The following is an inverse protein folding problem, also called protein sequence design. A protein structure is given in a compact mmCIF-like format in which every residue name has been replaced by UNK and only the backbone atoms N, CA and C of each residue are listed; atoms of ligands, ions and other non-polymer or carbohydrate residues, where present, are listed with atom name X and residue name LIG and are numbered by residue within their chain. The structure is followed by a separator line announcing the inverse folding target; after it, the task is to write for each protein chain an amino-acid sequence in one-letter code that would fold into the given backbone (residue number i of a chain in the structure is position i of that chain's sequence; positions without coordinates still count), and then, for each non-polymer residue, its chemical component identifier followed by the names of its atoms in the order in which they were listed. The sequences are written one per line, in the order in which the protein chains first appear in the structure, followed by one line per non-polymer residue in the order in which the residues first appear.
data_IF_855564949190
#
_entry.id   IF_855564949190
#
_cell.length_a   1.000
_cell.length_b   1.000
_cell.length_c   1.000
_cell.angle_alpha   90.00
_cell.angle_beta   90.00
_cell.angle_gamma   90.00
#
_symmetry.space_group_name_H-M   'P 1'
#
loop_
_entity.id
_entity.type
_entity.pdbx_description
1 polymer ?
#
# COMPACT_ATOMS: atom_id res chain seq x y z
N UNK A 1 7.93 19.11 1.99
CA UNK A 1 6.30 19.56 1.73
C UNK A 1 6.28 20.34 3.07
N UNK A 2 5.57 21.02 3.19
CA UNK A 2 5.16 22.11 4.20
C UNK A 2 3.67 21.10 5.20
N UNK A 3 3.62 21.44 6.48
CA UNK A 3 2.57 20.83 7.11
C UNK A 3 1.14 21.38 6.19
N UNK A 4 1.00 22.62 6.02
CA UNK A 4 -0.39 22.50 5.00
C UNK A 4 -0.81 21.79 3.75
N UNK A 5 0.50 21.43 2.97
CA UNK A 5 0.56 20.92 1.85
C UNK A 5 0.16 18.98 2.21
N UNK A 6 0.73 18.83 3.41
CA UNK A 6 0.25 17.53 3.78
C UNK A 6 -1.54 16.67 4.41
N UNK A 7 -1.94 18.51 5.19
CA UNK A 7 -3.24 18.13 5.68
C UNK A 7 -4.04 18.11 4.34
N UNK A 8 -3.72 19.24 3.13
CA UNK A 8 -4.51 18.91 1.36
C UNK A 8 -4.52 17.62 1.27
N UNK A 9 -3.22 16.56 1.60
CA UNK A 9 -3.27 15.33 0.84
C UNK A 9 -3.73 14.50 1.16
N UNK A 10 -4.00 14.66 3.06
CA UNK A 10 -4.33 13.65 3.62
C UNK A 10 -6.19 13.97 3.96
N UNK A 11 -6.56 15.19 3.57
CA UNK A 11 -8.02 15.74 3.61
C UNK A 11 -8.77 14.77 2.57
N UNK A 12 -8.95 14.44 1.52
CA UNK A 12 -9.28 13.74 0.50
C UNK A 12 -9.60 12.34 1.11
N UNK A 13 -8.45 11.57 0.87
CA UNK A 13 -8.01 10.75 1.55
C UNK A 13 -8.65 9.69 2.64
N UNK A 14 -8.63 11.08 3.58
CA UNK A 14 -9.41 10.08 5.15
C UNK A 14 -10.90 9.82 4.69
N UNK A 15 -11.77 10.57 3.62
CA UNK A 15 -12.77 10.11 2.69
C UNK A 15 -13.14 8.63 2.27
N UNK A 16 -11.90 8.37 2.22
CA UNK A 16 -12.04 6.67 1.28
C UNK A 16 -11.41 5.44 2.47
N UNK A 17 -12.17 4.53 1.95
CA UNK A 17 -12.27 3.34 2.43
C UNK A 17 -10.31 3.15 2.38
N UNK A 18 -10.16 2.78 1.08
CA UNK A 18 -8.27 2.98 0.97
C UNK A 18 -7.57 4.15 0.15
N UNK A 19 -6.61 4.18 0.93
CA UNK A 19 -5.59 5.54 0.59
C UNK A 19 -5.31 5.21 -1.01
N UNK A 20 -5.13 4.45 -1.70
CA UNK A 20 -4.36 3.54 -2.97
C UNK A 20 -5.46 2.34 -3.18
N UNK A 21 -5.16 1.99 -4.51
CA UNK A 21 -5.80 1.08 -5.44
C UNK A 21 -5.87 -0.45 -4.42
N UNK A 22 -6.95 -1.24 -4.88
CA UNK A 22 -7.02 -2.23 -3.86
C UNK A 22 -8.10 -3.21 -3.70
N UNK A 23 -8.63 -4.36 -3.48
CA UNK A 23 -10.25 -4.21 -2.93
C UNK A 23 -9.91 -5.81 -1.72
N UNK A 24 -11.14 -6.01 -1.08
CA UNK A 24 -11.25 -6.98 -0.23
C UNK A 24 -10.76 -8.28 -0.78
N UNK A 25 -11.53 -8.63 -1.89
CA UNK A 25 -11.32 -9.66 -2.99
C UNK A 25 -9.49 -10.19 -3.27
N UNK A 26 -9.04 -8.93 -3.26
CA UNK A 26 -7.01 -9.21 -3.70
C UNK A 26 -6.71 -9.01 -2.50
N UNK A 27 -6.98 -8.47 -1.41
CA UNK A 27 -6.45 -8.97 -0.07
C UNK A 27 -6.14 -9.97 0.14
N UNK A 28 -7.63 -11.16 -0.26
CA UNK A 28 -8.00 -12.24 0.60
C UNK A 28 -7.49 -13.35 -0.57
N UNK A 29 -6.96 -12.67 -1.34
CA UNK A 29 -6.02 -13.47 -2.74
C UNK A 29 -4.66 -14.21 -2.34
N UNK A 30 -4.63 -12.76 -1.66
CA UNK A 30 -3.14 -12.35 -1.08
C UNK A 30 -2.80 -13.06 0.25
N UNK A 31 -3.80 -13.12 1.03
CA UNK A 31 -3.69 -13.96 2.15
C UNK A 31 -3.53 -15.60 1.86
N UNK A 32 -4.44 -15.74 0.64
CA UNK A 32 -4.32 -17.57 0.20
C UNK A 32 -2.87 -17.66 -0.09
N UNK A 33 -2.66 -16.94 -0.89
CA UNK A 33 -1.09 -17.44 -1.19
C UNK A 33 0.14 -17.26 -0.13
N UNK A 34 -0.24 -16.58 1.04
CA UNK A 34 0.81 -16.77 2.32
C UNK A 34 0.71 -18.14 2.60
N UNK A 35 -0.23 -18.90 2.19
CA UNK A 35 -0.25 -20.07 2.92
C UNK A 35 -0.19 -20.15 4.58
N UNK A 36 -0.49 -19.09 5.03
CA UNK A 36 -1.03 -19.05 6.44
C UNK A 36 -1.89 -19.31 6.83
N UNK A 37 -2.39 -20.36 8.10
CA UNK A 37 -3.94 -20.80 8.53
C UNK A 37 -4.27 -20.39 9.58
N UNK A 38 -5.49 -20.05 10.20
CA UNK A 38 -6.23 -19.85 11.33
C UNK A 38 -5.82 -20.68 12.51
N UNK A 39 -5.24 -21.93 12.35
CA UNK A 39 -4.03 -22.76 13.14
C UNK A 39 -3.48 -22.15 13.89
N UNK A 40 -2.60 -21.39 13.73
CA UNK A 40 -1.78 -20.80 14.71
C UNK A 40 -2.21 -19.35 15.04
N UNK A 41 -1.86 -19.24 16.12
CA UNK A 41 -1.76 -17.58 16.85
C UNK A 41 -0.33 -16.59 15.90
N UNK A 42 -0.86 -15.76 15.02
CA UNK A 42 0.18 -14.98 14.49
C UNK A 42 0.26 -13.58 14.91
N UNK A 43 1.75 -13.14 15.11
CA UNK A 43 1.80 -11.92 14.76
C UNK A 43 2.37 -11.48 13.23
N UNK A 44 1.27 -10.26 13.59
CA UNK A 44 0.99 -9.65 11.88
C UNK A 44 1.63 -8.26 12.16
N UNK A 45 2.09 -7.64 11.53
CA UNK A 45 2.71 -6.60 10.82
C UNK A 45 1.61 -5.52 9.84
N UNK A 46 0.89 -4.65 10.20
CA UNK A 46 0.49 -4.14 8.53
C UNK A 46 1.12 -2.79 8.72
N UNK A 47 2.42 -2.60 7.57
CA UNK A 47 2.69 -0.95 7.16
C UNK A 47 2.17 -0.21 6.45
N UNK A 48 1.98 1.10 6.51
CA UNK A 48 1.18 1.69 5.70
C UNK A 48 -0.27 1.61 5.86
N UNK A 49 -0.99 1.56 6.72
CA UNK A 49 -2.41 1.01 7.62
C UNK A 49 -3.47 1.80 7.24
N UNK A 50 -3.43 2.80 6.68
CA UNK A 50 -4.00 3.91 6.10
C UNK A 50 -5.53 4.25 7.51
N UNK A 51 -6.38 3.92 6.46
CA UNK A 51 -7.88 4.03 7.37
C UNK A 51 -8.43 2.77 7.68
N UNK A 52 -7.31 1.48 7.33
CA UNK A 52 -7.66 0.34 8.04
C UNK A 52 -8.79 -0.77 7.40
N UNK A 53 -8.31 -0.38 6.03
CA UNK A 53 -9.24 -1.29 4.98
C UNK A 53 -8.21 -3.18 4.81
N UNK A 54 -7.19 -2.90 4.51
CA UNK A 54 -6.68 -4.48 4.61
C UNK A 54 -6.46 -4.98 5.81
N UNK A 55 -6.12 -3.96 6.85
CA UNK A 55 -6.42 -4.19 8.31
C UNK A 55 -7.60 -5.32 8.84
N UNK A 56 -8.62 -4.86 8.66
CA UNK A 56 -9.69 -5.27 8.66
C UNK A 56 -10.00 -7.06 8.34
N UNK A 57 -9.39 -7.10 6.56
CA UNK A 57 -9.57 -8.20 5.90
C UNK A 57 -8.58 -9.23 6.74
N UNK A 58 -7.44 -8.60 6.82
CA UNK A 58 -6.24 -9.43 7.77
C UNK A 58 -6.79 -9.97 9.31
N UNK A 59 -7.56 -8.74 9.73
CA UNK A 59 -8.32 -9.34 11.64
C UNK A 59 -9.41 -10.37 11.30
N UNK A 60 -10.50 -9.68 10.39
CA UNK A 60 -11.49 -10.65 9.64
C UNK A 60 -10.80 -12.92 9.01
N UNK A 61 -9.99 -12.74 8.89
CA UNK A 61 -9.56 -13.44 7.52
C UNK A 61 -8.37 -14.41 8.60
N UNK A 62 -7.71 -13.87 9.56
CA UNK A 62 -5.89 -14.51 10.17
C UNK A 62 -7.01 -14.50 11.61
N UNK A 63 -6.26 -15.46 12.25
CA UNK A 63 -6.20 -15.87 13.71
C UNK A 63 -4.88 -15.20 14.20
N UNK A 64 -4.59 -13.83 15.30
CA UNK A 64 -3.13 -12.97 15.98
C UNK A 64 -3.69 -12.22 16.13
N UNK A 65 -2.50 -11.35 16.61
CA UNK A 65 -2.21 -9.90 16.63
C UNK A 65 -1.71 -8.90 15.50
N UNK A 66 -2.81 -7.77 15.68
CA UNK A 66 -2.42 -7.13 13.92
C UNK A 66 -1.47 -5.47 15.02
N UNK A 67 -0.29 -5.60 14.21
CA UNK A 67 0.23 -4.29 14.94
C UNK A 67 0.06 -3.40 13.43
N UNK A 68 -0.96 -2.37 13.36
CA UNK A 68 -1.36 -1.53 11.95
C UNK A 68 -0.67 -0.29 12.55
N UNK A 69 0.53 0.58 11.56
CA UNK A 69 1.70 1.55 11.56
C UNK A 69 1.36 2.18 10.39
N UNK A 70 0.62 3.34 11.14
CA UNK A 70 1.15 4.85 9.91
C UNK A 70 1.56 5.73 10.35
N UNK A 71 2.21 6.95 10.05
CA UNK A 71 2.94 8.32 10.32
C UNK A 71 1.76 8.74 10.55
N UNK A 72 0.36 8.81 9.83
CA UNK A 72 -0.34 10.18 9.68
C UNK A 72 -1.58 9.52 10.66
N UNK A 73 -1.07 10.82 12.13
CA UNK A 73 -2.69 10.71 12.87
C UNK A 73 -4.04 10.08 12.78
N UNK A 74 -4.16 11.27 11.94
CA UNK A 74 -5.95 11.10 11.37
C UNK A 74 -5.82 9.88 10.48
N UNK A 75 -5.59 8.98 9.97
CA UNK A 75 -5.80 7.34 9.69
C UNK A 75 -6.07 6.39 10.17
N UNK A 76 -4.99 6.92 11.42
CA UNK A 76 -5.09 5.78 13.26
C UNK A 76 -6.16 6.03 13.77
N UNK A 77 -6.49 7.44 13.75
CA UNK A 77 -7.94 7.81 14.58
C UNK A 77 -9.11 7.19 13.74
N UNK A 78 -8.80 7.48 12.43
CA UNK A 78 -10.63 6.54 11.32
C UNK A 78 -10.26 5.28 11.21
N UNK A 79 -9.10 4.63 11.53
CA UNK A 79 -9.17 3.20 11.40
C UNK A 79 -9.17 2.43 13.06
N UNK A 80 -9.39 3.19 14.09
CA UNK A 80 -9.91 3.02 15.38
C UNK A 80 -11.47 3.39 15.39
N UNK A 81 -11.51 4.23 14.87
CA UNK A 81 -13.06 4.24 14.06
C UNK A 81 -13.82 3.18 13.50
N UNK A 82 -12.95 2.64 12.61
CA UNK A 82 -13.72 1.65 11.61
C UNK A 82 -13.58 0.34 11.91
N UNK A 83 -12.22 -0.11 13.00
CA UNK A 83 -12.04 -1.36 13.24
C UNK A 83 -12.63 -2.02 14.75
N UNK A 84 -13.31 -2.78 14.86
CA UNK A 84 -14.41 -3.42 15.44
C UNK A 84 -13.55 -4.28 16.14
N UNK A 85 -12.38 -5.31 15.84
CA UNK A 85 -11.19 -6.17 16.38
C UNK A 85 -10.35 -5.59 17.28
N UNK A 86 -10.62 -6.30 18.57
CA UNK A 86 -9.77 -5.71 19.72
C UNK A 86 -8.36 -6.35 19.67
N UNK A 87 -8.11 -7.08 18.92
CA UNK A 87 -6.60 -7.74 18.20
C UNK A 87 -5.52 -7.01 17.33
N UNK A 88 -6.29 -5.74 17.46
CA UNK A 88 -5.71 -4.58 16.28
C UNK A 88 -5.25 -3.41 17.21
N UNK A 89 -3.72 -2.86 17.01
CA UNK A 89 -3.60 -2.21 17.92
C UNK A 89 -2.49 -1.32 16.46
N UNK A 90 -3.09 -0.06 16.64
CA UNK A 90 -2.63 0.77 15.79
C UNK A 90 -1.87 2.01 16.72
N UNK A 91 -0.14 1.95 15.95
CA UNK A 91 0.62 2.81 16.80
C UNK A 91 1.05 3.77 15.35
N UNK A 92 1.18 5.22 15.99
CA UNK A 92 2.02 6.04 14.90
C UNK A 92 3.50 5.59 15.09
N UNK A 93 3.77 5.47 13.85
CA UNK A 93 5.45 5.38 13.62
C UNK A 93 5.75 5.60 11.75
N UNK A 94 6.98 5.91 11.65
CA UNK A 94 7.60 5.79 10.85
C UNK A 94 8.39 4.30 9.77
N UNK A 95 7.81 4.00 8.76
CA UNK A 95 8.09 2.51 8.56
C UNK A 95 9.19 2.25 8.37
N UNK A 96 10.25 3.07 8.25
CA UNK A 96 11.93 3.03 8.51
C UNK A 96 12.69 3.32 9.37
N UNK A 97 11.61 3.43 10.99
CA UNK A 97 12.30 3.24 12.05
C UNK A 97 11.54 2.86 12.82
N UNK A 98 10.89 1.37 12.74
CA UNK A 98 9.95 0.51 13.35
C UNK A 98 10.98 0.13 14.83
N UNK A 99 9.76 0.07 15.94
CA UNK A 99 10.68 -0.03 17.66
C UNK A 99 10.45 -1.79 17.62
N UNK A 100 10.40 -2.13 16.54
CA UNK A 100 10.09 -3.79 16.91
C UNK A 100 11.41 -4.24 17.65
N UNK A 101 11.75 -5.66 17.97
CA UNK A 101 12.40 -6.85 17.82
C UNK A 101 12.63 -7.56 16.66
N UNK A 102 13.99 -8.01 16.49
CA UNK A 102 14.18 -8.96 15.52
C UNK A 102 13.32 -10.11 15.34
N UNK A 103 13.16 -10.68 14.41
CA UNK A 103 12.10 -12.16 14.23
C UNK A 103 10.73 -12.24 14.72
N UNK A 104 10.41 -10.78 15.24
CA UNK A 104 8.93 -10.72 15.73
C UNK A 104 7.93 -10.86 14.99
N UNK A 105 7.65 -11.56 13.80
CA UNK A 105 6.79 -10.90 13.05
C UNK A 105 6.92 -12.15 11.57
N UNK A 106 5.29 -12.98 12.09
CA UNK A 106 5.15 -14.13 10.92
C UNK A 106 4.62 -13.82 9.60
N UNK A 107 4.22 -12.32 9.54
CA UNK A 107 3.77 -11.67 8.72
C UNK A 107 3.57 -10.45 8.59
N UNK A 108 4.43 -9.43 7.42
CA UNK A 108 4.37 -8.28 7.25
C UNK A 108 3.40 -7.91 5.64
N UNK A 109 2.69 -7.17 6.31
CA UNK A 109 1.64 -6.73 5.11
C UNK A 109 1.80 -5.48 4.65
N UNK A 110 2.21 -5.02 3.55
CA UNK A 110 2.28 -3.46 2.90
C UNK A 110 1.41 -3.27 2.08
N UNK A 111 0.48 -2.69 1.79
CA UNK A 111 -0.72 -2.35 0.96
C UNK A 111 -0.25 -0.82 -0.06
N UNK A 112 0.52 -0.99 -1.22
CA UNK A 112 0.85 0.19 -1.63
C UNK A 112 1.57 1.36 -0.47
N UNK A 113 2.57 0.79 0.01
CA UNK A 113 3.17 2.01 0.61
C UNK A 113 4.68 2.05 0.52
N UNK A 114 5.13 0.80 0.67
CA UNK A 114 6.58 0.26 0.48
C UNK A 114 7.29 1.09 0.04
N UNK A 115 6.78 1.47 -1.02
CA UNK A 115 7.38 2.95 -2.03
C UNK A 115 8.18 3.87 -1.28
N UNK A 116 7.55 4.13 -0.14
CA UNK A 116 8.25 5.70 0.36
C UNK A 116 9.38 5.36 1.28
N UNK A 117 9.86 3.67 1.00
CA UNK A 117 11.22 3.15 1.55
C UNK A 117 12.34 2.80 0.73
N UNK A 118 11.68 2.98 -0.68
CA UNK A 118 12.16 2.13 -2.05
C UNK A 118 11.59 0.75 -1.38
N UNK A 119 11.58 0.21 -2.90
CA UNK A 119 11.18 -1.23 -2.60
C UNK A 119 12.13 -2.19 -2.84
N UNK A 120 13.55 -2.24 -2.85
CA UNK A 120 14.50 -2.98 -2.06
C UNK A 120 15.19 -2.46 -0.66
N UNK A 121 15.40 -1.06 -0.29
CA UNK A 121 15.61 -0.62 0.75
C UNK A 121 14.38 -1.44 2.08
N UNK A 122 13.30 -0.87 1.70
CA UNK A 122 12.18 -1.66 2.22
C UNK A 122 12.23 -3.07 2.72
N UNK A 123 12.51 -3.47 1.27
CA UNK A 123 12.61 -5.39 1.76
C UNK A 123 13.40 -5.59 2.19
N UNK A 124 14.90 -4.99 2.26
CA UNK A 124 16.29 -5.26 3.14
C UNK A 124 16.09 -5.02 4.36
N UNK A 125 15.14 -4.24 4.55
CA UNK A 125 14.88 -3.65 6.44
C UNK A 125 14.01 -4.58 6.91
N UNK A 126 13.00 -4.48 5.98
CA UNK A 126 11.87 -5.94 6.86
C UNK A 126 12.26 -6.94 7.19
N UNK A 127 13.25 -7.60 6.42
CA UNK A 127 13.56 -8.77 6.22
C UNK A 127 14.26 -9.29 7.74
N UNK A 128 14.74 -8.38 8.47
CA UNK A 128 15.16 -8.88 9.92
C UNK A 128 13.58 -8.89 10.72
N UNK A 129 13.02 -8.18 10.64
CA UNK A 129 11.37 -8.15 11.42
C UNK A 129 11.12 -9.43 11.57
N UNK A 130 10.75 -10.18 10.27
CA UNK A 130 10.10 -11.48 9.54
C UNK A 130 10.65 -12.50 10.84
N UNK A 131 10.06 -13.14 11.91
CA UNK A 131 10.52 -14.92 12.01
C UNK A 131 11.05 -15.51 10.99
N UNK A 132 11.65 -16.58 11.44
CA UNK A 132 12.27 -17.66 10.20
C UNK A 132 11.26 -18.17 9.63
N UNK A 133 11.09 -18.05 7.93
CA UNK A 133 9.91 -18.48 7.64
C UNK A 133 9.02 -17.73 7.25
N UNK A 134 8.95 -16.42 8.15
CA UNK A 134 7.67 -15.19 8.06
C UNK A 134 7.58 -14.75 6.88
N UNK A 135 6.66 -14.20 6.16
CA UNK A 135 5.69 -14.05 5.30
C UNK A 135 6.09 -12.57 5.16
N UNK A 136 6.43 -11.95 3.66
CA UNK A 136 6.15 -10.65 3.48
C UNK A 136 4.70 -10.91 2.70
N UNK A 137 3.97 -9.95 2.48
CA UNK A 137 2.92 -9.83 1.32
C UNK A 137 2.71 -8.04 1.07
N UNK A 138 3.14 -7.68 0.03
CA UNK A 138 3.02 -6.28 -0.47
C UNK A 138 2.64 -5.69 -2.09
N UNK A 139 2.18 -4.65 -2.17
CA UNK A 139 1.54 -4.47 -3.51
C UNK A 139 2.33 -2.72 -3.86
N UNK A 140 2.91 -3.31 -5.24
CA UNK A 140 3.76 -2.05 -5.40
C UNK A 140 3.48 -1.44 -7.19
N UNK A 141 3.78 0.04 -7.23
CA UNK A 141 3.44 0.44 -8.70
C UNK A 141 4.51 -0.09 -9.44
N UNK A 142 4.34 -1.12 -10.82
CA UNK A 142 5.27 -1.83 -11.43
C UNK A 142 4.45 -1.84 -12.50
N UNK A 143 5.37 -1.47 -13.84
CA UNK A 143 5.52 -1.54 -15.07
C UNK A 143 4.88 -3.30 -15.64
N UNK A 144 3.44 -3.25 -15.89
CA UNK A 144 3.07 -4.23 -17.01
C UNK A 144 3.74 -4.53 -18.22
N UNK A 145 4.79 -3.54 -18.88
CA UNK A 145 5.20 -4.14 -20.18
C UNK A 145 6.65 -3.56 -20.56
N UNK A 146 7.55 -4.48 -20.87
CA UNK A 146 8.62 -3.64 -21.32
C UNK A 146 8.30 -2.71 -22.11
N UNK A 147 7.82 -2.28 -23.11
CA UNK A 147 7.74 -1.16 -23.64
C UNK A 147 6.29 -0.43 -23.50
N UNK A 148 6.90 1.05 -23.28
CA UNK A 148 5.51 2.05 -22.72
C UNK A 148 5.85 3.00 -23.75
N UNK A 149 4.69 3.66 -23.75
CA UNK A 149 4.75 5.22 -24.22
C UNK A 149 5.76 6.16 -23.66
N UNK A 150 6.39 6.91 -24.21
CA UNK A 150 7.58 8.10 -23.38
C UNK A 150 6.80 8.82 -22.63
N UNK A 151 5.27 9.17 -23.23
CA UNK A 151 4.77 10.01 -21.71
C UNK A 151 4.55 9.90 -20.44
N UNK A 152 4.12 8.15 -20.59
CA UNK A 152 4.01 7.61 -18.84
C UNK A 152 5.30 7.05 -18.64
N UNK A 153 6.26 6.97 -19.12
CA UNK A 153 7.37 6.67 -18.80
C UNK A 153 7.52 7.93 -17.89
N UNK A 154 8.14 8.77 -18.67
CA UNK A 154 8.73 10.28 -17.88
C UNK A 154 7.84 10.49 -16.79
N UNK A 155 6.46 10.41 -16.55
CA UNK A 155 5.81 10.60 -15.94
C UNK A 155 6.52 9.98 -14.37
N UNK A 156 6.19 8.44 -14.57
CA UNK A 156 6.38 7.73 -13.15
C UNK A 156 8.07 7.45 -13.08
N UNK A 157 9.22 7.95 -14.14
CA UNK A 157 10.80 8.20 -13.81
C UNK A 157 10.71 9.36 -12.95
N UNK A 158 9.47 10.25 -12.87
CA UNK A 158 9.83 11.54 -12.06
C UNK A 158 9.16 10.94 -11.36
N UNK A 159 8.01 10.66 -10.83
CA UNK A 159 7.04 10.43 -9.61
C UNK A 159 7.65 9.26 -8.77
N UNK A 160 8.24 8.43 -9.02
CA UNK A 160 8.92 7.65 -8.67
C UNK A 160 10.25 6.51 -9.68
N UNK A 161 11.47 7.19 -9.21
CA UNK A 161 12.55 6.13 -10.14
C UNK A 161 12.59 5.08 -9.84
N UNK A 162 12.73 4.39 -9.26
CA UNK A 162 12.83 2.92 -8.18
C UNK A 162 11.29 2.17 -9.52
N UNK A 163 10.83 2.57 -10.02
CA UNK A 163 9.64 1.56 -10.76
C UNK A 163 10.20 0.76 -11.67
N UNK A 164 9.68 -0.36 -11.76
CA UNK A 164 10.33 -1.70 -12.60
C UNK A 164 9.40 -2.40 -12.59
N UNK A 165 9.69 -3.46 -13.88
CA UNK A 165 8.57 -4.72 -14.30
C UNK A 165 8.77 -5.44 -13.61
N UNK A 166 7.21 -6.06 -13.44
CA UNK A 166 7.02 -7.58 -13.00
C UNK A 166 8.23 -8.32 -12.31
N UNK A 167 8.93 -8.88 -13.69
CA UNK A 167 10.26 -9.05 -13.87
C UNK A 167 11.00 -9.09 -12.56
N UNK A 168 11.67 -7.57 -12.99
CA UNK A 168 12.65 -6.70 -12.18
C UNK A 168 11.88 -7.29 -10.66
N UNK A 169 10.72 -6.91 -10.33
CA UNK A 169 10.39 -6.63 -8.90
C UNK A 169 10.64 -8.10 -8.25
N UNK A 170 10.38 -9.21 -9.21
CA UNK A 170 10.04 -10.44 -8.51
C UNK A 170 11.73 -10.87 -8.36
N UNK A 171 12.78 -10.51 -9.56
CA UNK A 171 14.14 -10.29 -9.18
C UNK A 171 14.50 -9.97 -8.03
N UNK A 172 14.68 -8.71 -7.53
CA UNK A 172 14.72 -7.92 -6.45
C UNK A 172 14.01 -8.52 -5.20
N UNK A 173 13.08 -9.16 -4.96
CA UNK A 173 12.86 -9.86 -4.27
C UNK A 173 13.30 -10.94 -3.53
N UNK A 174 13.77 -11.76 -5.12
CA UNK A 174 14.53 -13.45 -4.47
C UNK A 174 16.07 -12.60 -4.12
N UNK A 175 17.00 -11.34 -4.68
CA UNK A 175 18.07 -11.23 -4.10
C UNK A 175 18.11 -10.35 -2.69
N UNK A 176 16.68 -10.31 -2.62
CA UNK A 176 16.88 -9.65 -1.00
C UNK A 176 16.82 -10.97 0.17
N UNK A 177 16.98 -12.21 -0.90
CA UNK A 177 16.66 -12.93 0.67
C UNK A 177 15.35 -13.73 0.63
N UNK A 178 14.59 -13.64 -0.31
CA UNK A 178 12.73 -13.98 -0.21
C UNK A 178 12.67 -15.46 -1.12
N UNK A 179 12.11 -15.99 -0.89
CA UNK A 179 11.43 -17.10 -1.85
C UNK A 179 9.84 -16.39 -2.46
N UNK A 180 10.11 -16.45 -3.54
CA UNK A 180 8.52 -16.06 -3.85
C UNK A 180 7.51 -17.34 -3.87
N UNK A 181 6.49 -17.13 -3.08
CA UNK A 181 5.45 -17.64 -2.98
C UNK A 181 4.23 -17.72 -4.14
N UNK A 182 4.08 -16.39 -4.37
CA UNK A 182 2.99 -16.13 -5.94
C UNK A 182 3.21 -14.60 -5.88
N UNK A 183 2.63 -14.11 -7.22
CA UNK A 183 2.38 -12.28 -7.50
C UNK A 183 1.10 -13.01 -8.17
N UNK A 184 0.38 -11.72 -8.21
CA UNK A 184 -0.62 -11.26 -9.40
C UNK A 184 -1.23 -9.87 -9.62
N UNK A 185 -1.65 -9.13 -10.33
CA UNK A 185 -1.46 -7.91 -10.83
C UNK A 185 -2.71 -7.55 -10.29
N UNK A 186 -3.21 -6.22 -9.48
CA UNK A 186 -4.71 -6.13 -9.25
C UNK A 186 -5.73 -5.70 -10.36
N UNK A 187 -6.65 -5.87 -10.55
CA UNK A 187 -7.74 -5.24 -11.81
C UNK A 187 -7.61 -4.14 -11.64
N UNK A 188 -8.02 -3.59 -12.71
CA UNK A 188 -8.65 -2.24 -13.31
C UNK A 188 -9.60 -1.91 -12.11
N UNK A 189 -10.35 -2.62 -12.24
CA UNK A 189 -11.80 -2.40 -11.19
C UNK A 189 -11.47 -1.83 -9.57
N UNK A 190 -10.34 -2.39 -8.98
CA UNK A 190 -9.12 -2.03 -7.99
C UNK A 190 -9.02 -0.41 -7.86
N UNK A 191 -8.55 0.20 -9.07
CA UNK A 191 -8.21 1.33 -9.34
C UNK A 191 -9.41 2.30 -9.79
N UNK A 192 -10.12 1.66 -10.81
CA UNK A 192 -11.37 2.89 -11.07
C UNK A 192 -12.10 3.24 -10.48
N UNK A 193 -12.37 1.74 -9.62
CA UNK A 193 -13.90 1.87 -8.91
C UNK A 193 -13.69 1.97 -7.18
N UNK A 194 -12.97 1.16 -6.76
CA UNK A 194 -12.52 1.33 -5.69
C UNK A 194 -11.45 2.58 -4.54
N UNK A 195 -11.09 3.50 -5.91
CA UNK A 195 -9.52 4.12 -5.27
C UNK A 195 -10.67 5.56 -5.93
N UNK A 196 -10.31 5.37 -7.56
CA UNK A 196 -10.04 6.85 -8.41
C UNK A 196 -11.57 7.30 -8.27
N UNK A 197 -12.96 6.57 -8.13
CA UNK A 197 -14.26 6.91 -8.15
C UNK A 197 -14.40 7.73 -7.03
N UNK A 198 -14.48 7.41 -5.54
CA UNK A 198 -14.43 7.76 -4.79
C UNK A 198 -13.62 9.28 -4.46
N UNK A 199 -11.99 8.76 -4.84
CA UNK A 199 -11.18 10.02 -4.55
C UNK A 199 -11.57 11.10 -5.97
N UNK A 200 -12.01 10.68 -6.96
CA UNK A 200 -12.96 11.59 -7.97
C UNK A 200 -13.80 12.71 -7.69
N UNK A 201 -14.82 11.99 -6.42
CA UNK A 201 -16.47 12.26 -5.78
C UNK A 201 -15.67 13.48 -4.76
N UNK A 202 -14.70 13.27 -4.03
CA UNK A 202 -14.39 13.90 -2.70
C UNK A 202 -13.38 14.89 -3.38
N UNK A 203 -12.48 14.96 -4.64
CA UNK A 203 -11.94 16.19 -4.90
C UNK A 203 -12.86 16.89 -5.41
N UNK A 204 -14.13 16.88 -7.10
CA UNK A 204 -14.97 17.69 -7.02
C UNK A 204 -15.93 18.52 -5.96
N UNK A 205 -16.23 17.57 -4.66
CA UNK A 205 -16.52 18.37 -3.23
C UNK A 205 -15.68 19.64 -2.88
N UNK A 206 -14.09 19.27 -2.50
CA UNK A 206 -13.46 19.99 -2.42
C UNK A 206 -13.70 21.20 -2.97
N UNK A 207 -13.41 21.33 -4.93
CA UNK A 207 -13.62 22.01 -5.68
C UNK A 207 -14.79 22.83 -5.61
N UNK A 208 -15.86 22.35 -5.15
CA UNK A 208 -16.69 23.91 -5.00
C UNK A 208 -17.10 24.30 -3.91
N UNK A 209 -15.43 23.96 -3.06
CA UNK A 209 -15.74 24.89 -1.79
C UNK A 209 -15.11 26.25 -2.56
N UNK A 210 -15.54 27.44 -2.57
CA UNK A 210 -14.76 29.04 -3.14
C UNK A 210 -14.01 29.49 -2.42
N UNK A 211 -13.73 29.07 -1.24
CA UNK A 211 -12.39 29.11 -0.78
C UNK A 211 -10.95 28.59 -0.33
N UNK A 212 -11.26 27.65 -1.84
CA UNK A 212 -10.02 26.90 -1.45
C UNK A 212 -8.58 27.69 -2.11
N UNK A 213 -7.42 27.39 -1.08
CA UNK A 213 -6.43 27.95 -1.28
C UNK A 213 -5.80 27.33 -2.96
N UNK A 214 -4.48 28.10 -2.96
CA UNK A 214 -3.83 27.88 -4.07
C UNK A 214 -2.96 26.80 -4.57
N UNK A 215 -2.36 26.14 -3.22
CA UNK A 215 -1.26 25.24 -2.73
C UNK A 215 -2.62 23.73 -2.98
N UNK A 216 -3.80 24.02 -2.57
CA UNK A 216 -5.01 22.53 -2.78
C UNK A 216 -5.61 22.71 -3.78
N UNK A 217 -5.68 23.70 -4.49
CA UNK A 217 -5.97 23.37 -6.02
C UNK A 217 -4.71 22.82 -6.83
N UNK A 218 -3.67 22.94 -6.48
CA UNK A 218 -2.61 22.26 -7.35
C UNK A 218 -1.99 20.52 -6.85
N UNK A 219 -2.48 20.47 -5.61
CA UNK A 219 -2.46 19.30 -5.39
C UNK A 219 -4.08 18.44 -5.84
N UNK A 220 -5.18 19.11 -6.06
CA UNK A 220 -6.08 18.44 -6.74
C UNK A 220 -6.07 18.19 -8.19
N UNK A 221 -5.20 19.40 -8.81
CA UNK A 221 -4.74 19.26 -10.41
C UNK A 221 -4.07 17.56 -10.33
N UNK A 222 -2.86 17.52 -9.44
CA UNK A 222 -1.83 16.65 -9.44
C UNK A 222 -2.72 15.20 -9.04
N UNK A 223 -3.96 15.20 -8.64
CA UNK A 223 -4.39 14.00 -8.08
C UNK A 223 -5.32 13.57 -10.00
N UNK A 224 -5.59 14.86 -10.41
CA UNK A 224 -7.15 14.69 -11.63
C UNK A 224 -5.90 13.97 -12.60
N UNK A 225 -4.28 14.77 -12.71
CA UNK A 225 -3.44 14.50 -13.97
C UNK A 225 -3.28 13.05 -13.85
N UNK A 226 -3.12 12.51 -12.63
CA UNK A 226 -2.47 11.31 -12.17
C UNK A 226 -3.88 10.17 -12.84
N UNK A 227 -5.00 10.31 -12.67
CA UNK A 227 -6.15 9.84 -12.84
C UNK A 227 -6.08 9.59 -14.39
N UNK A 228 -6.20 10.95 -14.99
CA UNK A 228 -6.39 10.64 -16.70
C UNK A 228 -5.40 10.33 -16.66
N UNK A 229 -3.60 10.10 -16.61
CA UNK A 229 -2.78 8.95 -16.70
C UNK A 229 -2.95 7.63 -16.58
N UNK A 230 -3.55 7.30 -15.66
CA UNK A 230 -3.90 5.73 -15.48
C UNK A 230 -5.36 5.66 -16.40
N UNK A 231 -5.97 6.31 -16.81
CA UNK A 231 -7.07 6.01 -17.67
C UNK A 231 -6.83 5.47 -18.90
N UNK A 232 -5.66 6.37 -19.45
CA UNK A 232 -5.05 6.57 -20.77
C UNK A 232 -4.21 5.34 -20.70
N UNK A 233 -3.46 4.89 -19.65
CA UNK A 233 -2.22 4.10 -19.79
C UNK A 233 -2.12 3.04 -19.01
N UNK A 234 -3.36 2.40 -18.13
CA UNK A 234 -3.85 1.36 -17.23
C UNK A 234 -3.25 -0.20 -18.35
N UNK A 235 -3.10 0.05 -19.27
CA UNK A 235 -2.18 -1.53 -19.83
C UNK A 235 -0.80 -1.66 -19.87
N UNK A 236 -0.19 -0.47 -19.48
CA UNK A 236 1.41 -0.49 -19.22
C UNK A 236 1.78 -0.42 -17.94
N UNK A 237 0.79 0.03 -16.92
CA UNK A 237 1.03 0.23 -15.52
C UNK A 237 -0.17 -0.06 -14.36
N UNK A 238 0.09 -1.26 -13.55
CA UNK A 238 -0.21 -1.45 -12.00
C UNK A 238 0.18 -1.64 -11.09
N UNK A 239 -0.59 -2.16 -10.25
CA UNK A 239 0.15 -2.71 -8.90
C UNK A 239 0.20 -3.68 -8.86
N UNK A 240 1.36 -4.45 -8.67
CA UNK A 240 2.08 -6.13 -8.53
C UNK A 240 1.73 -6.45 -7.17
N UNK A 241 0.80 -6.97 -6.89
CA UNK A 241 1.24 -7.63 -5.51
C UNK A 241 1.85 -9.36 -5.44
N UNK A 242 2.96 -9.09 -4.35
CA UNK A 242 3.61 -10.14 -4.28
C UNK A 242 3.78 -10.92 -2.78
N UNK A 243 3.86 -11.93 -3.01
CA UNK A 243 3.80 -12.79 -1.68
C UNK A 243 5.74 -13.71 -1.90
N UNK A 244 6.31 -13.43 -0.71
CA UNK A 244 7.37 -13.86 -0.32
C UNK A 244 7.37 -14.56 0.88
N UNK A 245 8.13 -15.53 1.14
CA UNK A 245 8.92 -16.12 2.28
C UNK A 245 10.69 -15.79 2.70
N UNK A 246 10.77 -15.16 3.47
CA UNK A 246 12.09 -15.30 4.45
C UNK A 246 12.85 -16.60 4.37
N UNK A 247 13.79 -16.45 3.23
CA UNK A 247 14.76 -17.75 3.54
C UNK A 247 15.74 -17.32 4.89
N UNK A 248 16.34 -18.63 5.24
CA UNK A 248 17.34 -18.33 6.13
C UNK A 248 18.53 -17.85 5.99
#
# INVERSE_FOLDING_TARGET
MTGKQLDYMISPNLKLDRQGPGSYEETLRAIKLTGLTTASELQILDLGCGTGAQTNVLADTLHGTITAVDLIQPFLDALKERTPHPNVQAIKGSMDQLPFENDSFDLIWSEGAIYNMGFKNGLNYLHSFLKKNGVIALSEITWLTEQRPKEIETYWSSEYPEMDTVKGKMKTITESGYQLLGHFILSEESWLTTYYAPLEKELIRLEANHTIEQEQKEIIESYQNELALYKKYKHYVGYGFYIARRLN
#
